data_IF_766477441443
#
_entry.id   IF_766477441443
#
_cell.length_a   1.000
_cell.length_b   1.000
_cell.length_c   1.000
_cell.angle_alpha   90.00
_cell.angle_beta   90.00
_cell.angle_gamma   90.00
#
_symmetry.space_group_name_H-M   'P 1'
#
loop_
_entity.id
_entity.type
_entity.pdbx_description
1 polymer ?
#
# COMPACT_ATOMS: atom_id res chain seq x y z
N UNK A 1 -8.19 -0.21 -12.44
CA UNK A 1 -9.38 -1.11 -12.98
C UNK A 1 -8.83 -1.65 -14.07
N UNK A 2 -8.18 -1.32 -14.99
CA UNK A 2 -7.37 -1.42 -15.92
C UNK A 2 -6.66 -3.23 -15.70
N UNK A 3 -5.93 -2.96 -15.01
CA UNK A 3 -5.14 -4.10 -14.17
C UNK A 3 -6.07 -5.28 -13.73
N UNK A 4 -7.22 -4.95 -13.30
CA UNK A 4 -8.21 -5.78 -13.12
C UNK A 4 -9.40 -6.29 -14.25
N UNK A 5 -9.06 -5.74 -15.36
CA UNK A 5 -9.75 -5.92 -16.93
C UNK A 5 -10.66 -5.21 -17.40
N UNK A 6 -10.84 -4.03 -16.17
CA UNK A 6 -12.64 -3.19 -16.69
C UNK A 6 -11.62 -1.38 -17.62
N UNK A 7 -12.38 -1.37 -18.26
CA UNK A 7 -12.63 -0.77 -18.84
C UNK A 7 -12.60 1.11 -17.87
N UNK A 8 -11.75 1.78 -17.57
CA UNK A 8 -12.23 3.07 -16.62
C UNK A 8 -12.84 4.08 -16.86
N UNK A 9 -14.39 3.65 -17.16
CA UNK A 9 -15.32 4.58 -17.58
C UNK A 9 -16.20 4.51 -16.36
N UNK A 10 -16.91 5.88 -15.89
CA UNK A 10 -17.89 5.55 -15.04
C UNK A 10 -18.78 4.70 -15.00
N UNK A 11 -19.59 4.35 -16.28
CA UNK A 11 -20.78 3.35 -16.51
C UNK A 11 -20.16 2.02 -16.11
N UNK A 12 -18.75 1.64 -16.17
CA UNK A 12 -18.31 0.30 -15.94
C UNK A 12 -18.37 0.23 -14.05
N UNK A 13 -17.48 1.81 -13.70
CA UNK A 13 -17.17 1.49 -12.15
C UNK A 13 -18.42 1.57 -11.66
N UNK A 14 -19.22 1.98 -12.11
CA UNK A 14 -21.02 2.23 -11.35
C UNK A 14 -21.73 0.82 -11.33
N UNK A 15 -21.87 0.21 -12.39
CA UNK A 15 -22.58 -1.28 -12.83
C UNK A 15 -21.87 -1.92 -11.59
N UNK A 16 -20.41 -2.63 -11.71
CA UNK A 16 -19.95 -2.89 -11.33
C UNK A 16 -19.68 -3.24 -9.72
N UNK A 17 -19.75 -1.85 -9.44
CA UNK A 17 -19.51 -1.33 -8.01
C UNK A 17 -20.85 -1.65 -7.13
N UNK A 18 -21.99 -1.20 -7.48
CA UNK A 18 -23.27 -1.30 -7.45
C UNK A 18 -23.63 -2.90 -7.58
N UNK A 19 -23.43 -3.76 -8.47
CA UNK A 19 -23.70 -5.23 -7.78
C UNK A 19 -22.92 -5.88 -6.81
N UNK A 20 -22.05 -5.26 -6.13
CA UNK A 20 -21.09 -5.43 -5.33
C UNK A 20 -21.20 -5.01 -4.08
N UNK A 21 -21.69 -4.12 -3.90
CA UNK A 21 -21.70 -2.75 -2.70
C UNK A 21 -22.46 -3.42 -1.66
N UNK A 22 -23.03 -3.97 -0.63
CA UNK A 22 -24.23 -3.55 0.12
C UNK A 22 -24.25 -2.85 0.87
N UNK A 23 -24.95 -1.96 0.23
CA UNK A 23 -25.60 -0.90 0.77
C UNK A 23 -26.01 0.06 -0.22
N UNK A 24 -26.54 1.65 -0.01
CA UNK A 24 -26.71 2.54 -0.42
C UNK A 24 -25.91 2.90 -2.11
N UNK A 25 -26.63 2.34 -3.18
CA UNK A 25 -26.56 2.12 -4.74
C UNK A 25 -25.59 3.90 -5.02
N UNK A 26 -24.76 3.44 -5.75
CA UNK A 26 -23.77 5.04 -6.43
C UNK A 26 -24.29 5.13 -7.44
N UNK A 27 -24.47 6.61 -7.77
CA UNK A 27 -24.95 6.95 -8.84
C UNK A 27 -23.85 7.29 -9.76
N UNK A 28 -23.72 7.07 -10.99
CA UNK A 28 -22.93 7.41 -12.41
C UNK A 28 -22.50 8.77 -12.27
N UNK A 29 -22.80 9.76 -11.25
CA UNK A 29 -22.19 10.93 -11.04
C UNK A 29 -21.24 10.59 -9.82
N UNK A 30 -21.28 10.20 -9.29
CA UNK A 30 -21.23 9.73 -7.87
C UNK A 30 -19.88 9.24 -7.86
N UNK A 31 -19.50 8.39 -8.78
CA UNK A 31 -18.31 7.69 -9.29
C UNK A 31 -17.43 8.26 -10.22
N UNK A 32 -17.82 9.00 -11.19
CA UNK A 32 -16.88 9.78 -12.24
C UNK A 32 -16.36 10.85 -10.68
N UNK A 33 -16.98 11.72 -9.81
CA UNK A 33 -15.95 12.37 -9.33
C UNK A 33 -15.07 11.68 -8.50
N UNK A 34 -15.17 10.09 -8.06
CA UNK A 34 -14.12 9.30 -7.98
C UNK A 34 -12.96 8.99 -8.54
N UNK A 35 -13.16 8.86 -10.26
CA UNK A 35 -12.16 8.72 -11.33
C UNK A 35 -11.72 10.13 -11.38
N UNK A 36 -11.99 10.92 -11.11
CA UNK A 36 -11.80 12.51 -11.20
C UNK A 36 -10.84 12.69 -10.17
N UNK A 37 -11.09 12.19 -9.58
CA UNK A 37 -10.33 12.49 -7.55
C UNK A 37 -10.50 13.84 -6.90
N UNK A 38 -12.14 13.75 -7.41
CA UNK A 38 -12.65 15.32 -6.64
C UNK A 38 -13.48 14.76 -5.15
N UNK A 39 -13.88 13.36 -5.13
CA UNK A 39 -14.33 13.00 -3.82
C UNK A 39 -13.39 11.33 -3.46
N UNK A 40 -13.83 11.22 -2.06
CA UNK A 40 -12.89 9.58 -1.83
C UNK A 40 -13.86 8.78 -1.29
N UNK A 41 -14.12 8.13 -2.11
CA UNK A 41 -15.17 7.03 -1.31
C UNK A 41 -14.71 6.79 0.41
N UNK A 42 -15.55 6.94 0.72
CA UNK A 42 -15.79 6.11 2.41
C UNK A 42 -15.08 4.92 2.59
N UNK A 43 -15.09 4.12 4.06
CA UNK A 43 -14.30 3.16 4.16
C UNK A 43 -15.03 1.58 3.86
N UNK A 44 -15.78 1.82 3.69
CA UNK A 44 -16.98 0.38 3.26
C UNK A 44 -16.89 0.13 1.85
N UNK A 45 -16.87 1.58 1.36
CA UNK A 45 -16.73 1.53 -0.36
C UNK A 45 -15.57 1.65 -0.69
N UNK A 46 -14.56 2.06 -0.32
CA UNK A 46 -12.88 1.43 -0.64
C UNK A 46 -12.61 0.05 -0.08
N UNK A 47 -13.24 -0.64 0.67
CA UNK A 47 -13.70 -2.10 1.27
C UNK A 47 -13.80 -2.89 -0.22
N UNK A 48 -15.26 -2.74 -0.71
CA UNK A 48 -15.96 -2.94 -1.71
C UNK A 48 -14.93 -2.98 -3.13
N UNK A 49 -14.17 -1.80 -3.42
CA UNK A 49 -13.02 -1.31 -4.10
C UNK A 49 -12.07 -2.11 -4.19
N UNK A 50 -11.50 -2.65 -3.32
CA UNK A 50 -10.12 -3.02 -2.90
C UNK A 50 -10.49 -4.56 -3.25
N UNK A 51 -11.61 -4.81 -2.61
CA UNK A 51 -11.98 -6.78 -2.81
C UNK A 51 -12.02 -6.68 -4.54
N UNK A 52 -13.10 -5.81 -5.35
CA UNK A 52 -13.09 -6.16 -6.42
C UNK A 52 -12.03 -5.99 -7.15
N UNK A 53 -11.26 -4.86 -7.42
CA UNK A 53 -9.78 -4.87 -8.31
C UNK A 53 -8.87 -5.51 -7.99
N UNK A 54 -8.89 -6.64 -6.66
CA UNK A 54 -7.69 -7.38 -6.17
C UNK A 54 -6.72 -5.94 -5.70
N UNK A 55 -6.88 -4.90 -5.77
CA UNK A 55 -5.89 -4.24 -5.11
C UNK A 55 -6.11 -3.54 -3.49
N UNK A 56 -4.71 -3.23 -3.34
CA UNK A 56 -4.93 -2.72 -1.57
C UNK A 56 -5.67 -1.62 -1.30
N UNK A 57 -5.79 -1.59 0.20
CA UNK A 57 -6.90 -0.39 0.34
C UNK A 57 -6.07 0.82 0.32
N UNK A 58 -4.80 0.83 0.57
CA UNK A 58 -3.56 1.89 0.63
C UNK A 58 -3.29 2.72 -0.55
N UNK A 59 -3.39 2.08 -1.68
CA UNK A 59 -2.81 1.96 -2.67
C UNK A 59 -4.04 2.83 -3.83
N UNK A 60 -5.17 2.52 -3.31
CA UNK A 60 -6.85 3.31 -3.67
C UNK A 60 -6.77 4.59 -3.16
N UNK A 61 -6.94 4.43 -1.70
CA UNK A 61 -6.49 5.91 -1.18
C UNK A 61 -5.51 7.11 -1.94
N UNK A 62 -4.23 6.54 -1.98
CA UNK A 62 -2.86 7.34 -2.38
C UNK A 62 -3.34 7.81 -4.18
N UNK A 63 -4.23 7.13 -4.67
CA UNK A 63 -4.77 7.68 -5.73
C UNK A 63 -5.54 8.53 -6.19
N UNK A 64 -6.68 8.53 -5.07
CA UNK A 64 -7.66 9.41 -5.15
C UNK A 64 -6.99 11.21 -4.83
N UNK A 65 -6.14 10.99 -3.83
CA UNK A 65 -5.44 12.32 -3.59
C UNK A 65 -4.25 12.83 -4.76
N UNK A 66 -5.00 13.63 -5.42
CA UNK A 66 -4.30 13.95 -6.54
C UNK A 66 -2.25 13.53 -6.74
N UNK A 67 -2.43 12.03 -7.28
CA UNK A 67 -1.52 11.20 -7.48
C UNK A 67 -0.20 12.20 -8.70
N UNK A 68 -0.31 13.23 -9.06
CA UNK A 68 1.06 13.82 -9.33
C UNK A 68 1.87 14.41 -8.39
N UNK A 69 1.52 14.67 -7.23
CA UNK A 69 2.15 15.49 -6.44
C UNK A 69 2.92 14.83 -5.34
N UNK A 70 1.66 13.68 -5.16
CA UNK A 70 2.34 12.88 -4.13
C UNK A 70 3.01 11.59 -4.91
N UNK A 71 2.95 11.28 -5.75
CA UNK A 71 4.85 10.42 -6.60
C UNK A 71 5.24 10.82 -5.69
N UNK A 72 5.90 12.23 -5.54
CA UNK A 72 6.88 12.42 -5.64
C UNK A 72 7.51 12.14 -4.24
N UNK A 73 6.51 11.89 -2.70
CA UNK A 73 6.35 12.57 -1.52
C UNK A 73 5.79 11.70 -0.63
N UNK A 74 4.84 10.87 -1.34
CA UNK A 74 3.60 9.56 -0.68
C UNK A 74 4.61 7.98 -1.24
N UNK A 75 5.00 7.27 -0.23
CA UNK A 75 5.09 5.93 -0.05
C UNK A 75 5.25 5.92 1.73
N UNK A 76 4.60 5.40 2.03
CA UNK A 76 4.92 4.58 3.49
C UNK A 76 5.26 3.46 3.51
N UNK A 77 5.12 2.56 2.53
CA UNK A 77 5.25 0.87 2.16
C UNK A 77 6.21 1.13 1.41
N UNK A 78 6.37 1.63 0.45
CA UNK A 78 7.03 1.68 -0.97
C UNK A 78 8.27 2.14 -0.39
N UNK A 79 8.50 3.31 0.29
CA UNK A 79 9.82 4.23 0.38
C UNK A 79 10.66 3.41 1.53
N UNK A 80 10.45 2.04 1.89
CA UNK A 80 11.30 0.99 2.35
C UNK A 80 12.37 0.07 1.29
N UNK A 81 11.17 -0.18 0.08
CA UNK A 81 11.74 -0.85 -1.09
C UNK A 81 12.13 -0.08 -1.99
N UNK A 82 12.32 1.72 -1.75
CA UNK A 82 12.45 2.34 -3.22
C UNK A 82 14.23 2.39 -2.91
N UNK A 83 14.19 2.04 -1.69
CA UNK A 83 16.30 1.96 -1.56
C UNK A 83 16.73 1.00 -1.64
N UNK A 84 15.99 0.17 -1.20
CA UNK A 84 16.35 -1.29 -0.83
C UNK A 84 17.29 -2.20 -2.18
N UNK A 85 18.23 -2.88 -2.56
CA UNK A 85 18.48 -3.82 -3.27
C UNK A 85 17.61 -4.89 -3.32
N UNK A 86 17.81 -5.72 -4.21
CA UNK A 86 17.06 -6.99 -4.79
C UNK A 86 17.28 -8.05 -3.41
N UNK A 87 18.32 -8.01 -3.27
CA UNK A 87 18.41 -8.86 -2.01
C UNK A 87 17.95 -8.47 -0.66
N UNK A 88 17.63 -7.35 -0.33
CA UNK A 88 17.03 -6.83 0.95
C UNK A 88 15.72 -7.00 0.71
N UNK A 89 14.82 -7.29 -0.45
CA UNK A 89 13.33 -7.07 -0.61
C UNK A 89 13.10 -8.77 -0.34
N UNK A 90 13.80 -9.67 -0.92
CA UNK A 90 13.81 -11.14 -0.51
C UNK A 90 14.49 -11.41 0.90
N UNK A 91 15.12 -10.67 1.40
CA UNK A 91 15.28 -10.93 2.96
C UNK A 91 13.86 -10.00 3.68
N UNK A 92 13.37 -9.73 3.20
CA UNK A 92 12.44 -9.04 3.97
C UNK A 92 11.25 -10.35 4.25
N UNK A 93 10.88 -10.67 2.66
CA UNK A 93 9.90 -11.87 2.26
C UNK A 93 9.90 -12.86 2.88
N UNK A 94 11.27 -13.79 3.31
CA UNK A 94 11.52 -14.62 3.99
C UNK A 94 11.11 -13.94 5.63
N UNK A 95 11.90 -12.95 5.85
CA UNK A 95 11.98 -12.83 7.24
C UNK A 95 10.13 -12.64 8.12
N UNK A 96 9.37 -12.07 7.23
CA UNK A 96 8.29 -11.88 7.28
C UNK A 96 7.44 -13.57 7.29
N UNK A 97 7.61 -14.49 6.57
CA UNK A 97 7.05 -16.00 6.61
C UNK A 97 7.52 -16.41 7.52
N UNK A 98 8.99 -16.09 8.71
CA UNK A 98 9.23 -17.08 9.52
C UNK A 98 8.47 -16.76 10.86
N UNK A 99 8.30 -18.48 11.45
CA UNK A 99 7.43 -18.41 12.86
C UNK A 99 8.19 -17.79 13.62
N UNK A 100 6.88 -17.35 14.58
CA UNK A 100 7.05 -16.01 15.68
C UNK A 100 8.90 -16.59 16.17
N UNK A 101 9.35 -17.95 16.97
CA UNK A 101 10.56 -17.92 17.48
C UNK A 101 11.47 -17.22 16.54
N UNK A 102 11.48 -17.69 15.46
CA UNK A 102 12.89 -17.70 14.60
C UNK A 102 12.76 -15.88 13.97
N UNK A 103 11.87 -15.74 14.25
CA UNK A 103 11.79 -14.26 13.69
C UNK A 103 12.16 -12.69 14.76
N UNK A 104 11.80 -13.43 16.12
CA UNK A 104 12.40 -13.16 17.59
C UNK A 104 14.32 -12.92 17.50
N UNK A 105 14.70 -14.25 17.19
CA UNK A 105 15.74 -14.45 16.86
C UNK A 105 16.90 -13.86 15.94
N UNK A 106 16.45 -13.53 14.54
CA UNK A 106 16.24 -12.71 13.60
C UNK A 106 16.41 -10.92 13.88
N UNK A 107 15.34 -10.53 14.41
CA UNK A 107 15.52 -9.22 15.25
C UNK A 107 16.62 -9.20 16.52
N UNK A 108 16.97 -10.24 17.03
CA UNK A 108 17.67 -9.63 18.06
C UNK A 108 19.54 -9.65 17.73
N UNK A 109 19.45 -10.55 16.44
CA UNK A 109 20.52 -10.33 15.67
C UNK A 109 21.02 -9.10 15.07
N UNK A 110 19.92 -8.83 14.50
CA UNK A 110 20.46 -7.78 13.75
C UNK A 110 20.47 -6.32 14.65
N UNK A 111 19.60 -6.06 15.60
CA UNK A 111 19.68 -5.07 16.98
C UNK A 111 21.09 -5.83 17.47
N UNK A 112 21.41 -6.60 17.67
CA UNK A 112 23.00 -6.78 18.01
C UNK A 112 24.01 -6.17 17.66
N UNK A 113 23.82 -6.56 16.14
CA UNK A 113 24.81 -5.85 15.19
C UNK A 113 24.79 -4.42 15.02
N UNK A 114 23.56 -3.61 14.99
CA UNK A 114 23.44 -2.46 14.91
C UNK A 114 23.87 -1.75 16.24
N UNK A 115 23.88 -2.23 17.74
CA UNK A 115 24.56 -1.85 19.12
C UNK A 115 25.86 -1.61 18.88
N UNK A 116 26.47 -2.92 17.97
CA UNK A 116 27.90 -2.99 17.85
C UNK A 116 28.50 -2.42 17.05
N UNK A 117 27.84 -1.86 16.19
CA UNK A 117 28.38 -0.76 15.27
C UNK A 117 28.39 0.86 16.01
N UNK A 118 27.17 0.97 16.43
CA UNK A 118 27.11 2.29 17.09
C UNK A 118 28.03 2.70 18.56
N UNK A 119 28.62 1.57 18.80
CA UNK A 119 29.72 1.61 20.01
C UNK A 119 31.17 1.77 19.24
N UNK A 120 31.23 0.85 18.19
CA UNK A 120 32.33 1.05 17.11
C UNK A 120 33.28 2.54 16.91
N UNK A 121 31.52 3.04 16.46
CA UNK A 121 31.73 4.42 15.55
C UNK A 121 32.20 5.75 17.04
N UNK A 122 31.13 5.77 18.62
CA UNK A 122 31.44 6.18 19.20
C UNK A 122 33.40 5.93 19.95
N UNK A 123 33.84 4.87 19.83
CA UNK A 123 35.23 4.33 20.13
C UNK A 123 36.44 5.53 18.81
N UNK A 124 36.25 5.44 17.95
CA UNK A 124 36.67 6.22 16.85
C UNK A 124 36.74 7.97 16.79
N UNK A 125 35.71 8.10 17.37
CA UNK A 125 35.26 9.90 17.41
C UNK A 125 35.78 10.14 18.59
N UNK A 126 36.67 9.65 19.58
CA UNK A 126 37.26 9.66 21.28
C UNK A 126 38.66 9.59 20.72
#
# INVERSE_FOLDING_TARGET
METAGYEPKPSVLEREFNTRHWGKPMTLHGVRRWLLGETMPGPRKLTTLSQWLRVPMEDLVDAGEGGAALRAAGEPLHKWHAGLGYDDRELFDIYLKLPVPQRRLAREVILAIARAHAAGEEQHKA
#
